data_IF_525102370535
#
_entry.id   IF_525102370535
#
_cell.length_a   1.000
_cell.length_b   1.000
_cell.length_c   1.000
_cell.angle_alpha   90.00
_cell.angle_beta   90.00
_cell.angle_gamma   90.00
#
_symmetry.space_group_name_H-M   'P 1'
#
loop_
_entity.id
_entity.type
_entity.pdbx_description
1 polymer ?
#
# COMPACT_ATOMS: atom_id res chain seq x y z
N UNK A 1 -6.58 13.28 11.93
CA UNK A 1 -5.41 13.47 10.87
C UNK A 1 -6.21 13.69 9.40
N UNK A 2 -6.05 14.95 8.93
CA UNK A 2 -6.79 15.75 7.69
C UNK A 2 -6.28 14.84 6.30
N UNK A 3 -6.81 14.45 5.54
CA UNK A 3 -6.88 13.84 4.56
C UNK A 3 -5.81 14.75 3.60
N UNK A 4 -4.69 14.36 3.10
CA UNK A 4 -3.86 14.92 2.16
C UNK A 4 -4.70 14.85 0.12
N UNK A 5 -4.26 15.92 -0.12
CA UNK A 5 -5.14 15.56 -1.62
C UNK A 5 -4.46 14.70 -1.88
N UNK A 6 -5.07 14.00 -2.64
CA UNK A 6 -4.56 12.61 -2.79
C UNK A 6 -3.80 12.61 -4.22
N UNK A 7 -4.10 13.66 -4.74
CA UNK A 7 -4.02 14.30 -6.79
C UNK A 7 -2.33 14.54 -6.89
N UNK A 8 -1.94 15.01 -5.36
CA UNK A 8 -0.36 15.64 -5.62
C UNK A 8 0.25 14.27 -5.63
N UNK A 9 1.05 13.90 -6.73
CA UNK A 9 1.31 13.08 -6.91
C UNK A 9 3.07 13.64 -6.43
N UNK A 10 3.44 14.17 -6.02
CA UNK A 10 5.34 14.81 -5.33
C UNK A 10 4.57 14.74 -3.33
N UNK A 11 3.07 14.82 -3.25
CA UNK A 11 2.91 14.64 -1.71
C UNK A 11 3.08 12.69 -1.56
N UNK A 12 2.71 12.19 -2.19
CA UNK A 12 2.45 10.89 -2.12
C UNK A 12 3.93 9.72 -1.37
N UNK A 13 3.19 8.83 -0.66
CA UNK A 13 4.40 8.17 0.17
C UNK A 13 3.98 7.47 1.32
N UNK A 14 4.51 6.78 2.03
CA UNK A 14 4.00 5.71 3.41
C UNK A 14 3.89 6.97 4.36
N UNK A 15 2.55 6.82 5.03
CA UNK A 15 2.20 7.51 6.17
C UNK A 15 1.85 6.86 6.90
N UNK A 16 1.95 7.12 8.38
CA UNK A 16 0.71 6.73 9.21
C UNK A 16 -0.54 7.48 9.29
N UNK A 17 -1.72 6.31 9.50
CA UNK A 17 -3.06 7.28 9.79
C UNK A 17 -3.75 6.32 10.81
N UNK A 18 -4.54 7.43 11.39
CA UNK A 18 -4.97 7.27 12.88
C UNK A 18 -6.53 7.20 12.28
N UNK A 19 -7.03 7.52 11.01
CA UNK A 19 -8.77 8.10 10.74
C UNK A 19 -9.24 6.54 10.04
N UNK A 20 -10.81 6.82 9.64
CA UNK A 20 -11.19 5.55 8.95
C UNK A 20 -10.84 5.73 7.59
N UNK A 21 -10.44 4.46 7.09
CA UNK A 21 -10.30 4.03 5.65
C UNK A 21 -11.29 4.59 4.85
N UNK A 22 -12.48 4.84 5.12
CA UNK A 22 -13.52 5.22 3.93
C UNK A 22 -13.13 6.68 3.89
N UNK A 23 -12.04 7.70 4.64
CA UNK A 23 -11.76 9.24 4.73
C UNK A 23 -11.18 8.93 3.67
N UNK A 24 -9.75 8.12 3.47
CA UNK A 24 -8.99 7.59 2.41
C UNK A 24 -10.05 7.20 1.06
N UNK A 25 -10.66 6.28 0.94
CA UNK A 25 -11.38 5.70 -0.20
C UNK A 25 -12.14 7.12 -0.74
N UNK A 26 -13.17 7.97 0.08
CA UNK A 26 -13.67 8.80 -0.63
C UNK A 26 -12.89 9.80 -1.20
N UNK A 27 -11.72 10.41 -0.75
CA UNK A 27 -10.45 11.33 -1.23
C UNK A 27 -9.98 10.69 -2.29
N UNK A 28 -9.48 9.44 -2.60
CA UNK A 28 -9.18 8.33 -3.62
C UNK A 28 -9.77 8.59 -4.85
N UNK A 29 -10.97 8.03 -3.91
CA UNK A 29 -12.59 8.19 -5.67
C UNK A 29 -12.34 9.72 -6.30
N UNK A 30 -12.55 10.91 -5.15
CA UNK A 30 -12.08 12.16 -5.96
C UNK A 30 -11.46 12.49 -6.82
N UNK A 31 -10.14 12.06 -6.82
CA UNK A 31 -8.67 11.87 -7.30
C UNK A 31 -8.25 11.21 -8.33
N UNK A 32 -9.55 10.15 -8.59
CA UNK A 32 -9.53 8.83 -9.84
C UNK A 32 -9.05 7.85 -9.59
N UNK A 33 -8.23 7.90 -8.18
CA UNK A 33 -6.97 6.71 -8.01
C UNK A 33 -7.90 5.48 -7.59
N UNK A 34 -7.21 4.50 -7.94
CA UNK A 34 -7.56 3.25 -7.92
C UNK A 34 -7.48 3.67 -5.70
N UNK A 35 -8.68 2.37 -5.06
CA UNK A 35 -8.24 2.39 -3.77
C UNK A 35 -8.36 0.53 -3.16
N UNK A 36 -7.17 0.44 -2.76
CA UNK A 36 -6.99 -0.34 -1.60
C UNK A 36 -6.74 -0.31 -0.62
N UNK A 37 -7.09 -1.92 0.63
CA UNK A 37 -7.35 -1.94 1.45
C UNK A 37 -6.39 -3.48 2.15
N UNK A 38 -5.58 -3.35 2.74
CA UNK A 38 -5.22 -4.72 3.35
C UNK A 38 -5.52 -4.64 4.87
N UNK A 39 -5.69 -5.87 4.99
CA UNK A 39 -6.21 -5.74 6.89
C UNK A 39 -5.51 -7.01 7.09
N UNK A 40 -4.32 -6.57 7.80
CA UNK A 40 -3.66 -7.54 9.02
C UNK A 40 -4.17 -8.26 9.83
N UNK A 41 -5.52 -8.32 10.55
CA UNK A 41 -6.16 -8.22 11.62
C UNK A 41 -5.65 -9.96 11.85
N UNK A 42 -5.24 -10.59 12.74
CA UNK A 42 -4.66 -11.99 12.78
C UNK A 42 -3.84 -12.39 11.54
N UNK A 43 -2.95 -11.35 11.05
CA UNK A 43 -1.70 -12.00 10.47
C UNK A 43 -0.22 -12.17 11.04
N UNK A 44 -0.32 -13.78 11.14
CA UNK A 44 1.38 -14.22 11.51
C UNK A 44 2.27 -14.56 10.62
N UNK A 45 3.21 -13.77 10.65
CA UNK A 45 4.69 -13.88 10.19
C UNK A 45 4.32 -14.02 8.67
N UNK A 46 5.85 -14.12 7.89
CA UNK A 46 5.84 -13.52 6.48
C UNK A 46 4.80 -13.94 5.57
N UNK A 47 4.82 -15.59 5.70
CA UNK A 47 3.57 -16.29 4.74
C UNK A 47 2.46 -15.70 4.99
N UNK A 48 1.57 -15.30 5.75
CA UNK A 48 0.43 -14.82 6.18
C UNK A 48 0.17 -13.46 5.30
N UNK A 49 1.47 -12.45 5.81
CA UNK A 49 1.78 -11.05 5.43
C UNK A 49 1.71 -11.13 3.70
N UNK A 50 2.26 -11.91 2.92
CA UNK A 50 2.23 -12.37 1.44
C UNK A 50 1.26 -12.35 1.14
N UNK A 51 0.46 -13.68 1.75
CA UNK A 51 -1.14 -13.98 1.40
C UNK A 51 -2.25 -12.27 1.71
N UNK A 52 -2.18 -11.83 2.12
CA UNK A 52 -3.21 -10.70 2.86
C UNK A 52 -2.49 -9.30 1.79
N UNK A 53 -1.21 -9.40 1.66
CA UNK A 53 -1.02 -8.52 0.76
C UNK A 53 -1.45 -8.71 -0.93
N UNK A 54 -1.11 -9.69 -0.85
CA UNK A 54 -1.55 -10.22 -2.48
C UNK A 54 -3.26 -10.43 -2.70
N UNK A 55 -3.88 -10.90 -1.55
CA UNK A 55 -5.05 -10.21 -1.45
C UNK A 55 -5.73 -8.82 -1.67
N UNK A 56 -5.59 -8.39 -0.74
CA UNK A 56 -5.67 -7.01 -0.55
C UNK A 56 -5.44 -5.71 -1.34
N UNK A 57 -3.91 -6.03 -2.13
CA UNK A 57 -3.91 -5.58 -3.13
C UNK A 57 -4.60 -5.92 -4.60
N UNK A 58 -4.97 -6.91 -4.76
CA UNK A 58 -5.39 -7.50 -5.77
C UNK A 58 -4.07 -7.67 -7.05
N UNK A 59 -3.01 -8.39 -6.25
CA UNK A 59 -2.03 -8.90 -6.91
C UNK A 59 -2.16 -9.86 -8.23
N UNK A 60 -1.80 -10.17 -8.96
CA UNK A 60 -1.61 -10.71 -10.26
C UNK A 60 -1.61 -12.54 -9.68
N UNK A 61 -2.34 -13.51 -9.70
CA UNK A 61 -2.84 -15.08 -9.74
C UNK A 61 -1.65 -15.50 -9.98
N UNK A 62 -0.31 -15.21 -10.77
CA UNK A 62 0.92 -15.46 -10.63
C UNK A 62 2.06 -15.19 -9.46
N UNK A 63 1.12 -14.19 -8.87
CA UNK A 63 2.18 -13.36 -7.23
C UNK A 63 3.18 -14.42 -6.91
N UNK A 64 4.48 -14.37 -7.03
CA UNK A 64 5.47 -15.29 -6.10
C UNK A 64 5.80 -15.68 -4.82
N UNK A 65 4.75 -14.79 -4.13
CA UNK A 65 4.80 -15.12 -2.50
C UNK A 65 6.18 -14.68 -1.98
N UNK A 66 6.63 -13.27 -1.97
CA UNK A 66 8.17 -13.25 -2.06
C UNK A 66 8.11 -11.72 -1.97
N UNK A 67 9.50 -11.17 -1.35
CA UNK A 67 9.46 -9.92 -1.29
C UNK A 67 9.80 -9.54 -3.02
N UNK A 68 10.92 -9.91 -3.52
CA UNK A 68 11.22 -9.49 -4.73
C UNK A 68 9.93 -9.73 -5.97
N UNK A 69 9.11 -10.73 -5.70
CA UNK A 69 8.07 -10.62 -6.65
C UNK A 69 6.92 -9.25 -6.01
N UNK A 70 7.15 -9.13 -4.58
CA UNK A 70 6.66 -8.01 -4.29
C UNK A 70 6.44 -6.90 -4.53
N UNK A 71 7.85 -6.60 -4.84
CA UNK A 71 8.68 -5.12 -5.44
C UNK A 71 8.45 -5.05 -7.29
N UNK A 72 8.52 -6.32 -7.80
CA UNK A 72 8.54 -6.12 -8.84
C UNK A 72 6.94 -6.25 -9.41
N UNK A 73 6.10 -6.77 -8.78
CA UNK A 73 4.41 -6.22 -8.81
C UNK A 73 4.24 -5.06 -8.32
N UNK A 74 4.76 -4.04 -7.54
CA UNK A 74 4.01 -3.10 -7.01
C UNK A 74 4.85 -1.51 -8.26
N UNK A 75 5.93 -2.03 -9.00
CA UNK A 75 6.35 -1.15 -10.19
C UNK A 75 5.78 -1.63 -11.36
N UNK A 76 4.57 -2.29 -11.26
CA UNK A 76 4.36 -2.84 -12.76
C UNK A 76 3.28 -2.21 -12.81
N UNK A 77 2.50 -2.03 -13.64
CA UNK A 77 1.45 -0.79 -14.03
C UNK A 77 0.14 -1.34 -14.19
N UNK A 78 -0.11 -2.99 -14.26
CA UNK A 78 -1.26 -3.14 -14.27
C UNK A 78 -1.82 -3.17 -13.52
N UNK A 79 -1.84 -3.06 -12.11
CA UNK A 79 -2.69 -2.76 -10.69
C UNK A 79 -2.85 -1.43 -9.90
N UNK A 80 -1.84 -0.45 -10.65
CA UNK A 80 -1.92 0.72 -10.35
C UNK A 80 -3.12 2.05 -10.45
N UNK A 81 -3.59 1.28 -12.07
CA UNK A 81 -4.65 1.96 -12.52
C UNK A 81 -4.22 3.27 -13.25
N UNK A 82 -4.88 3.60 -14.43
CA UNK A 82 -4.42 4.79 -15.56
C UNK A 82 -4.31 6.50 -14.68
N UNK A 83 -4.51 6.45 -12.84
CA UNK A 83 -4.17 7.82 -12.46
C UNK A 83 -3.47 7.79 -10.98
N UNK A 84 -3.33 6.02 -10.88
CA UNK A 84 -2.28 6.20 -9.33
C UNK A 84 -3.71 5.16 -8.37
N UNK A 85 -2.62 5.31 -7.11
CA UNK A 85 -3.68 4.31 -6.39
C UNK A 85 -3.44 4.77 -4.99
N UNK A 86 -4.40 4.88 -3.85
CA UNK A 86 -4.08 4.70 -2.14
C UNK A 86 -4.00 2.99 -1.60
N UNK A 87 -3.13 3.27 -0.85
CA UNK A 87 -3.35 1.78 -0.36
C UNK A 87 -3.46 2.06 1.27
N UNK A 88 -4.23 1.19 1.54
CA UNK A 88 -5.01 1.51 3.63
C UNK A 88 -4.39 0.38 3.85
N UNK A 89 -3.09 -0.32 5.10
CA UNK A 89 -3.45 -0.73 6.26
C UNK A 89 -3.82 -0.67 7.38
N UNK A 90 -4.62 -1.51 7.24
CA UNK A 90 -5.51 -1.71 8.52
C UNK A 90 -4.99 -3.01 9.44
N UNK A 91 -5.20 -2.60 11.19
CA UNK A 91 -4.90 -3.36 12.35
C UNK A 91 -3.01 -3.69 12.01
N UNK A 92 -2.37 -2.43 11.72
CA UNK A 92 -1.02 -3.00 11.14
C UNK A 92 0.25 -3.03 12.68
N UNK A 93 -0.46 -2.43 13.67
CA UNK A 93 -0.16 -1.93 14.60
C UNK A 93 0.29 -3.39 15.19
N UNK A 94 -0.43 -4.46 15.28
CA UNK A 94 0.06 -5.44 16.24
C UNK A 94 0.98 -6.40 15.24
N UNK A 95 0.65 -6.45 13.95
CA UNK A 95 2.17 -6.69 13.28
C UNK A 95 3.28 -6.24 13.44
N UNK A 96 3.46 -5.07 13.00
CA UNK A 96 4.59 -4.18 13.14
C UNK A 96 5.22 -4.64 14.37
N UNK A 97 4.71 -4.75 15.47
CA UNK A 97 5.30 -5.31 16.97
C UNK A 97 5.96 -6.79 16.99
N UNK A 98 5.45 -7.89 16.46
CA UNK A 98 5.41 -8.76 16.46
C UNK A 98 6.70 -9.14 15.33
N UNK A 99 6.51 -8.64 14.13
CA UNK A 99 7.16 -9.15 12.92
C UNK A 99 7.93 -7.65 12.73
N UNK A 100 9.07 -7.01 13.39
CA UNK A 100 9.40 -5.37 12.90
C UNK A 100 10.56 -6.01 11.65
N UNK A 101 11.51 -6.65 11.59
CA UNK A 101 12.29 -7.15 10.41
C UNK A 101 11.45 -7.34 9.13
N UNK A 102 10.16 -8.36 9.04
CA UNK A 102 9.42 -8.38 7.99
C UNK A 102 8.61 -7.08 8.01
N UNK A 103 8.49 -6.07 8.59
CA UNK A 103 7.58 -5.33 8.86
C UNK A 103 8.30 -3.77 8.07
N UNK A 104 9.75 -3.60 8.59
CA UNK A 104 11.03 -2.57 7.97
C UNK A 104 10.68 -2.60 6.14
N UNK A 105 11.27 -4.62 5.91
CA UNK A 105 11.23 -4.97 4.84
C UNK A 105 9.61 -4.36 3.74
N UNK A 106 8.82 -4.55 4.12
CA UNK A 106 7.61 -4.41 3.88
C UNK A 106 8.04 -2.30 3.05
N UNK A 107 8.01 -1.69 4.63
CA UNK A 107 7.64 -0.36 4.22
C UNK A 107 9.03 0.35 3.11
N UNK A 108 10.34 -0.61 3.50
CA UNK A 108 11.20 -0.09 2.40
C UNK A 108 10.56 0.18 1.06
N UNK A 109 9.83 -1.26 0.55
CA UNK A 109 9.93 -1.84 -0.63
C UNK A 109 8.54 -0.96 -0.87
N UNK A 110 7.88 -0.58 0.10
CA UNK A 110 6.32 0.29 -0.40
C UNK A 110 6.99 1.49 -0.32
N UNK A 111 8.11 2.13 -0.05
CA UNK A 111 8.46 3.78 0.05
C UNK A 111 9.10 3.44 -1.58
N UNK A 112 10.11 2.69 -1.76
CA UNK A 112 10.68 2.39 -2.99
C UNK A 112 9.63 2.60 -4.69
N UNK A 113 8.75 1.82 -3.96
CA UNK A 113 7.32 2.18 -4.94
C UNK A 113 6.49 3.42 -5.11
N UNK A 114 6.64 4.21 -4.06
CA UNK A 114 6.20 5.55 -4.10
C UNK A 114 7.21 6.15 -5.20
N UNK A 115 8.46 6.26 -4.23
CA UNK A 115 9.31 7.24 -5.05
C UNK A 115 9.53 6.94 -6.84
N UNK A 116 9.31 5.34 -7.22
CA UNK A 116 9.52 5.39 -8.76
C UNK A 116 8.52 5.80 -9.40
N UNK A 117 6.91 5.49 -8.46
CA UNK A 117 5.64 6.07 -9.10
C UNK A 117 6.08 7.88 -9.27
N UNK A 118 6.05 8.00 -8.02
CA UNK A 118 6.34 9.83 -8.00
C UNK A 118 7.02 10.78 -9.33
N UNK A 119 8.48 9.75 -9.32
CA UNK A 119 9.28 10.13 -10.83
C UNK A 119 8.14 10.48 -12.38
N UNK A 120 7.44 9.26 -11.80
CA UNK A 120 6.33 9.17 -13.39
C UNK A 120 5.23 9.79 -13.24
N UNK A 121 5.26 10.77 -12.18
CA UNK A 121 3.61 11.68 -11.91
C UNK A 121 2.82 11.24 -11.82
N UNK A 122 2.70 9.99 -10.80
CA UNK A 122 1.80 8.87 -10.36
C UNK A 122 1.33 8.64 -8.61
N UNK A 123 0.79 9.23 -8.70
CA UNK A 123 -0.06 9.38 -6.57
C UNK A 123 0.60 7.83 -6.66
N UNK A 124 1.00 7.54 -5.52
CA UNK A 124 1.38 6.28 -4.92
C UNK A 124 1.45 6.60 -3.25
N UNK A 125 0.05 6.03 -2.51
CA UNK A 125 -0.35 6.68 -1.52
C UNK A 125 -0.17 5.43 -0.93
N UNK A 126 0.30 5.52 0.57
CA UNK A 126 0.11 4.52 1.27
C UNK A 126 0.07 4.97 3.01
N UNK A 127 -1.19 4.45 3.26
CA UNK A 127 -1.80 4.87 4.66
C UNK A 127 -1.57 3.58 5.90
N UNK A 128 -0.96 3.42 6.95
CA UNK A 128 -0.75 2.62 7.86
C UNK A 128 -1.81 3.26 9.47
N UNK A 129 -2.42 2.33 9.60
CA UNK A 129 -3.38 1.87 10.55
C UNK A 129 -3.35 0.89 11.30
#
# INVERSE_FOLDING_TARGET
MKVPDLAVAADAGVRDWAGAPEAIQAAANAAKLHCRVVDLHGVGGKSQLMDALGKGLKLPEHFGNNWDALADCLEDGDWLGNHGIAIVFRHAAAYRKSYRVDWETLADILSEASEYWQERHKPFWVFVG
#
